data_IF_696155087130
#
_entry.id   IF_696155087130
#
_cell.length_a   1.000
_cell.length_b   1.000
_cell.length_c   1.000
_cell.angle_alpha   90.00
_cell.angle_beta   90.00
_cell.angle_gamma   90.00
#
_symmetry.space_group_name_H-M   'P 1'
#
loop_
_entity.id
_entity.type
_entity.pdbx_description
1 polymer ?
#
# COMPACT_ATOMS: atom_id res chain seq x y z
N UNK A 1 -10.04 -7.32 0.28
CA UNK A 1 -9.05 -6.95 -0.95
C UNK A 1 -7.87 -6.38 -0.64
N UNK A 2 -6.61 -6.59 -0.63
CA UNK A 2 -5.00 -6.04 -0.50
C UNK A 2 -5.34 -4.98 -1.68
N UNK A 3 -6.03 -3.57 -0.85
CA UNK A 3 -6.21 -2.62 -1.94
C UNK A 3 -4.69 -1.66 -1.51
N UNK A 4 -3.86 -1.64 -2.41
CA UNK A 4 -2.54 -0.57 -1.67
C UNK A 4 -2.99 0.65 -1.49
N UNK A 5 -1.90 1.32 -0.24
CA UNK A 5 -2.40 2.20 0.67
C UNK A 5 -2.72 2.94 -0.58
N UNK A 6 -3.55 3.87 -0.08
CA UNK A 6 -4.06 5.35 -0.45
C UNK A 6 -4.39 6.64 0.53
N UNK A 7 -3.19 7.48 0.62
CA UNK A 7 -3.44 8.53 1.35
C UNK A 7 -4.65 9.62 1.72
N UNK A 8 -5.37 9.63 0.07
CA UNK A 8 -6.38 10.40 0.39
C UNK A 8 -7.23 9.83 0.97
N UNK A 9 -7.27 8.67 0.75
CA UNK A 9 -8.75 7.39 1.49
C UNK A 9 -8.34 7.81 2.64
N UNK A 10 -7.37 7.35 3.55
CA UNK A 10 -6.60 7.85 4.96
C UNK A 10 -7.06 9.03 5.23
N UNK A 11 -6.73 9.66 4.70
CA UNK A 11 -7.00 11.62 4.78
C UNK A 11 -8.33 11.58 5.10
N UNK A 12 -9.62 11.22 4.04
CA UNK A 12 -10.70 11.04 3.86
C UNK A 12 -11.17 10.67 5.31
N UNK A 13 -10.90 9.54 5.89
CA UNK A 13 -11.54 8.35 6.48
C UNK A 13 -10.80 9.57 7.85
N UNK A 14 -10.18 10.25 7.85
CA UNK A 14 -9.57 11.39 9.07
C UNK A 14 -9.11 10.56 10.62
N UNK A 15 -9.27 9.24 10.44
CA UNK A 15 -8.72 8.52 11.63
C UNK A 15 -7.95 6.98 11.12
N UNK A 16 -7.28 6.50 12.40
CA UNK A 16 -6.74 5.32 11.91
C UNK A 16 -7.18 4.34 13.25
N UNK A 17 -7.63 3.18 11.94
CA UNK A 17 -8.32 1.95 13.09
C UNK A 17 -7.32 0.98 13.12
N UNK A 18 -6.43 0.51 12.74
CA UNK A 18 -5.40 -0.68 12.90
C UNK A 18 -4.01 -0.29 13.33
N UNK A 19 -3.35 -1.38 12.96
CA UNK A 19 -1.61 -1.10 13.44
C UNK A 19 -1.29 -1.06 11.82
N UNK A 20 -1.81 -2.21 11.34
CA UNK A 20 -1.65 -1.91 9.69
C UNK A 20 -1.85 -0.29 8.82
N UNK A 21 -3.45 0.08 9.14
CA UNK A 21 -2.95 1.70 9.11
C UNK A 21 -1.93 2.80 9.58
N UNK A 22 -1.91 2.08 10.68
CA UNK A 22 -0.67 3.26 11.79
C UNK A 22 0.39 3.31 11.03
N UNK A 23 1.35 1.94 10.75
CA UNK A 23 2.20 1.49 9.49
C UNK A 23 2.46 2.01 8.57
N UNK A 24 1.19 2.14 8.08
CA UNK A 24 1.43 2.85 6.48
C UNK A 24 0.80 4.30 6.33
N UNK A 25 0.71 4.91 7.44
CA UNK A 25 0.10 6.43 7.89
C UNK A 25 1.66 7.00 8.56
N UNK A 26 2.86 6.16 9.26
CA UNK A 26 4.25 6.14 9.78
C UNK A 26 5.11 6.61 8.14
N UNK A 27 4.84 5.60 7.34
CA UNK A 27 5.44 5.26 6.02
C UNK A 27 5.06 6.45 5.09
N UNK A 28 3.86 6.65 5.14
CA UNK A 28 3.08 8.00 4.18
C UNK A 28 4.00 9.06 4.42
N UNK A 29 3.79 9.28 5.45
CA UNK A 29 4.57 10.60 6.57
C UNK A 29 6.02 10.82 5.85
N UNK A 30 6.97 9.60 6.56
CA UNK A 30 8.32 9.75 5.90
C UNK A 30 8.48 10.43 4.33
N UNK A 31 7.68 9.27 3.46
CA UNK A 31 7.73 9.74 1.72
C UNK A 31 7.13 11.27 1.56
N UNK A 32 5.96 11.87 2.65
CA UNK A 32 5.88 13.18 2.15
C UNK A 32 6.93 14.27 2.91
N UNK A 33 7.37 13.76 3.55
CA UNK A 33 8.73 14.47 4.00
C UNK A 33 9.95 14.41 2.70
N UNK A 34 10.30 13.42 2.83
CA UNK A 34 11.16 13.00 1.16
C UNK A 34 10.78 13.43 0.18
N UNK A 35 9.86 13.77 -0.12
CA UNK A 35 9.20 13.91 -1.29
C UNK A 35 8.72 15.40 -1.53
N UNK A 36 9.10 16.21 -0.67
CA UNK A 36 8.27 17.74 -0.44
C UNK A 36 8.41 18.83 -0.78
N UNK A 37 9.54 18.50 -2.35
CA UNK A 37 9.50 19.22 -3.04
C UNK A 37 8.78 18.99 -4.65
N UNK A 38 8.65 17.88 -4.33
CA UNK A 38 7.59 16.96 -5.78
C UNK A 38 6.19 16.65 -5.56
N UNK A 39 5.69 16.99 -4.09
CA UNK A 39 4.71 16.64 -3.48
C UNK A 39 3.55 17.66 -3.41
N UNK A 40 1.99 18.12 -4.18
CA UNK A 40 1.98 19.60 -3.26
C UNK A 40 1.09 19.23 -2.57
N UNK A 41 0.82 20.24 -1.58
CA UNK A 41 0.56 20.28 -0.19
C UNK A 41 0.99 19.35 0.63
N UNK A 42 2.16 18.41 0.65
CA UNK A 42 2.83 17.30 1.57
C UNK A 42 3.17 17.93 3.06
N UNK A 43 3.14 19.30 3.29
CA UNK A 43 3.54 19.34 4.97
C UNK A 43 2.11 19.59 5.71
N UNK A 44 0.89 20.16 4.97
CA UNK A 44 -0.24 20.34 5.42
C UNK A 44 -0.64 18.60 5.30
N UNK A 45 -0.82 17.84 4.20
CA UNK A 45 -0.62 15.78 4.32
C UNK A 45 -0.39 15.41 5.60
N UNK A 46 1.00 15.94 5.85
CA UNK A 46 2.05 15.44 6.81
C UNK A 46 1.18 15.79 7.99
N UNK A 47 1.03 17.12 8.47
CA UNK A 47 0.31 17.11 9.74
C UNK A 47 -0.62 16.64 9.97
N UNK A 48 -1.80 16.60 8.66
CA UNK A 48 -2.78 15.83 9.48
C UNK A 48 -2.53 14.28 9.78
N UNK A 49 -1.17 14.01 9.04
CA UNK A 49 -0.95 12.37 9.28
C UNK A 49 -0.64 12.40 10.87
N UNK A 50 -0.11 13.27 11.15
CA UNK A 50 0.81 13.28 12.71
C UNK A 50 -0.45 13.33 13.31
N UNK A 51 -0.89 14.13 13.46
CA UNK A 51 -2.26 14.23 14.18
C UNK A 51 -2.84 13.25 14.58
N UNK A 52 -3.45 12.38 13.45
CA UNK A 52 -4.02 11.29 13.20
C UNK A 52 -3.19 9.94 14.02
N UNK A 53 -2.02 9.92 14.05
CA UNK A 53 -1.24 8.97 14.98
C UNK A 53 -0.67 9.24 15.71
N UNK A 54 -0.80 10.39 16.14
CA UNK A 54 -0.81 10.98 17.82
C UNK A 54 -2.16 10.67 18.68
N UNK A 55 -3.16 10.41 17.70
CA UNK A 55 -4.74 10.72 18.36
C UNK A 55 -5.17 8.70 18.11
N UNK A 56 -4.18 8.22 17.39
CA UNK A 56 -4.21 6.59 17.70
C UNK A 56 -3.37 6.11 18.50
N UNK A 57 -1.58 6.74 18.83
CA UNK A 57 -0.78 6.14 20.10
C UNK A 57 -1.09 6.44 21.02
N UNK A 58 -1.63 7.33 21.46
CA UNK A 58 -2.50 8.14 22.70
C UNK A 58 -3.59 7.51 23.41
N UNK A 59 -4.14 6.33 22.35
CA UNK A 59 -5.04 5.87 22.68
C UNK A 59 -4.95 4.61 23.03
N UNK A 60 -4.31 4.07 22.30
CA UNK A 60 -3.57 2.58 22.55
C UNK A 60 -2.75 2.15 23.12
N UNK A 61 -1.70 3.44 23.08
CA UNK A 61 -0.16 2.74 23.34
C UNK A 61 0.35 3.47 24.08
N UNK A 62 -0.72 4.72 25.24
CA UNK A 62 -0.25 5.63 26.28
C UNK A 62 0.22 4.78 27.46
N UNK A 63 -0.84 3.59 27.34
CA UNK A 63 -0.92 3.14 29.02
C UNK A 63 -0.16 1.52 28.75
N UNK A 64 1.24 1.06 29.08
CA UNK A 64 2.41 0.20 28.95
C UNK A 64 1.47 -0.89 29.79
N UNK A 65 0.44 -1.09 31.10
CA UNK A 65 0.02 -1.78 31.19
C UNK A 65 -1.37 -2.56 30.85
N UNK A 66 -1.32 -1.45 29.87
CA UNK A 66 -2.82 -2.30 28.98
C UNK A 66 -2.28 -2.65 27.70
N UNK A 67 -0.78 -2.68 27.10
CA UNK A 67 -1.09 -3.31 26.12
C UNK A 67 -0.62 -4.58 26.55
N UNK A 68 -1.36 -5.28 25.03
CA UNK A 68 -2.11 -7.06 25.50
C UNK A 68 -0.62 -7.41 24.45
N UNK A 69 0.00 -8.73 24.91
CA UNK A 69 0.73 -9.54 23.71
C UNK A 69 0.35 -9.45 22.73
N UNK A 70 -1.37 -9.71 22.33
CA UNK A 70 -2.05 -9.76 20.99
C UNK A 70 -1.78 -8.57 20.61
N UNK A 71 -1.85 -7.37 21.09
CA UNK A 71 -1.46 -5.99 20.32
C UNK A 71 0.36 -5.55 19.78
N UNK A 72 1.21 -6.24 20.65
CA UNK A 72 2.31 -6.42 20.14
C UNK A 72 2.57 -7.33 19.04
N UNK A 73 2.12 -8.57 19.04
CA UNK A 73 2.14 -9.12 17.34
C UNK A 73 1.20 -8.48 16.53
N UNK A 74 0.28 -8.08 16.84
CA UNK A 74 -0.61 -7.37 15.41
C UNK A 74 0.54 -5.92 15.17
N UNK A 75 1.31 -5.27 15.80
CA UNK A 75 1.99 -4.60 15.42
C UNK A 75 3.42 -4.99 14.41
N UNK A 76 3.63 -6.00 14.86
CA UNK A 76 5.32 -6.45 14.31
C UNK A 76 4.56 -6.87 12.81
N UNK A 77 3.56 -7.54 13.04
CA UNK A 77 2.83 -8.37 11.55
C UNK A 77 2.81 -7.56 10.42
N UNK A 78 2.40 -6.16 11.43
CA UNK A 78 1.63 -4.80 10.21
C UNK A 78 3.18 -4.22 10.32
N UNK A 79 4.43 -4.45 11.07
CA UNK A 79 5.55 -3.53 10.37
C UNK A 79 5.78 -4.36 9.73
N UNK A 80 5.88 -5.73 9.42
CA UNK A 80 6.33 -6.67 8.50
C UNK A 80 5.95 -6.53 7.23
N UNK A 81 4.72 -6.53 7.28
CA UNK A 81 3.55 -6.17 6.31
C UNK A 81 3.80 -5.22 5.11
N UNK A 82 4.63 -4.04 5.85
CA UNK A 82 4.33 -2.62 5.20
C UNK A 82 6.21 -2.65 4.85
N UNK A 83 6.78 -3.33 5.72
CA UNK A 83 8.29 -3.14 4.89
C UNK A 83 8.46 -4.35 3.26
N UNK A 84 7.16 -4.98 2.93
CA UNK A 84 7.11 -5.91 1.90
C UNK A 84 6.62 -5.29 1.21
N UNK A 85 5.61 -4.00 1.46
CA UNK A 85 4.58 -3.11 0.44
C UNK A 85 6.01 -1.84 0.06
N UNK A 86 6.86 -1.44 1.08
CA UNK A 86 7.81 -0.76 0.31
C UNK A 86 8.75 -0.92 -0.41
N UNK A 87 9.23 -2.39 0.01
CA UNK A 87 10.04 -3.05 -1.36
C UNK A 87 9.93 -3.72 -2.44
N UNK A 88 8.03 -3.79 -2.78
CA UNK A 88 7.50 -3.63 -3.60
C UNK A 88 7.46 -2.38 -4.28
N UNK A 89 7.11 -1.61 -3.87
CA UNK A 89 7.14 -0.33 -4.32
C UNK A 89 8.06 0.49 -5.07
N UNK A 90 9.48 0.69 -4.31
CA UNK A 90 10.76 0.91 -4.68
C UNK A 90 10.86 -0.04 -5.89
N UNK A 91 11.13 -1.58 -5.92
CA UNK A 91 10.97 -2.31 -6.89
C UNK A 91 10.36 -2.27 -7.85
N UNK A 92 9.44 -1.88 -8.16
CA UNK A 92 8.32 -1.47 -9.52
C UNK A 92 8.58 0.10 -9.96
N UNK A 93 9.25 0.73 -9.25
CA UNK A 93 9.53 2.49 -9.09
C UNK A 93 10.74 2.08 -10.41
N UNK A 94 11.75 1.71 -9.30
CA UNK A 94 13.07 1.28 -10.09
C UNK A 94 13.17 1.13 -11.82
N UNK A 95 11.86 -0.49 -11.70
CA UNK A 95 11.69 -0.74 -12.74
C UNK A 95 10.70 -0.60 -14.03
N UNK A 96 9.71 0.79 -13.22
CA UNK A 96 9.54 2.05 -14.30
C UNK A 96 10.56 2.75 -14.99
N UNK A 97 11.00 3.58 -14.19
CA UNK A 97 12.44 4.33 -14.21
C UNK A 97 13.42 3.87 -15.55
N UNK A 98 13.92 2.39 -15.29
CA UNK A 98 14.83 1.46 -15.96
C UNK A 98 14.39 1.75 -17.05
N UNK A 99 12.66 1.25 -17.47
CA UNK A 99 12.64 1.33 -18.67
C UNK A 99 12.34 2.47 -19.53
N UNK A 100 11.69 3.61 -18.98
CA UNK A 100 11.59 5.11 -19.35
C UNK A 100 13.08 5.51 -19.77
N UNK A 101 14.02 5.42 -19.09
CA UNK A 101 15.28 5.30 -19.41
C UNK A 101 15.45 5.00 -21.00
N UNK A 102 15.61 3.85 -20.88
CA UNK A 102 15.72 2.84 -22.47
C UNK A 102 15.07 3.71 -23.68
N UNK A 103 14.24 4.18 -23.15
CA UNK A 103 13.08 4.95 -24.35
C UNK A 103 13.08 6.33 -24.46
N UNK A 104 14.10 7.05 -23.93
CA UNK A 104 13.80 8.79 -23.29
C UNK A 104 13.04 9.00 -23.18
N UNK A 105 12.31 8.30 -22.39
CA UNK A 105 10.71 9.64 -21.77
C UNK A 105 10.95 10.04 -19.79
N UNK A 106 10.76 10.72 -20.06
CA UNK A 106 10.90 11.73 -18.97
C UNK A 106 9.51 10.61 -17.82
N UNK A 107 9.47 11.55 -16.22
CA UNK A 107 8.30 10.73 -16.05
C UNK A 107 7.26 11.87 -16.04
N UNK A 108 7.28 12.93 -16.34
CA UNK A 108 6.18 14.11 -16.94
C UNK A 108 5.67 13.80 -18.14
N UNK A 109 6.16 13.04 -19.23
CA UNK A 109 5.82 12.61 -20.52
C UNK A 109 5.10 11.64 -20.19
N UNK A 110 5.63 10.66 -19.33
CA UNK A 110 4.93 9.48 -19.09
C UNK A 110 3.51 9.82 -18.41
N UNK A 111 3.50 10.83 -17.81
CA UNK A 111 2.32 11.02 -16.69
C UNK A 111 1.32 11.41 -17.78
N UNK A 112 1.87 12.38 -18.70
CA UNK A 112 0.87 12.39 -20.02
C UNK A 112 0.10 11.33 -20.63
N UNK A 113 1.21 10.52 -21.04
CA UNK A 113 0.54 9.14 -21.64
C UNK A 113 -0.34 8.53 -21.17
N UNK A 114 0.10 8.56 -19.48
CA UNK A 114 -1.26 7.73 -18.96
C UNK A 114 -2.16 8.43 -18.39
N UNK A 115 -2.59 9.80 -18.99
CA UNK A 115 -3.66 10.98 -19.00
C UNK A 115 -3.31 11.46 -17.46
N UNK A 116 -2.14 11.56 -16.79
CA UNK A 116 -2.10 12.47 -15.95
C UNK A 116 -1.06 13.25 -15.89
N UNK A 117 -1.58 14.56 -15.83
CA UNK A 117 -1.33 16.01 -16.42
C UNK A 117 0.10 16.71 -15.16
N UNK A 118 -0.46 16.55 -14.24
CA UNK A 118 0.24 16.66 -12.34
C UNK A 118 1.29 16.40 -12.60
N UNK A 119 2.18 16.92 -12.36
CA UNK A 119 3.85 16.27 -12.10
C UNK A 119 3.71 15.89 -10.62
N UNK A 120 2.83 16.78 -9.57
CA UNK A 120 3.09 15.89 -8.06
C UNK A 120 2.06 14.65 -7.78
N UNK A 121 1.07 14.72 -8.76
CA UNK A 121 0.55 13.48 -8.64
C UNK A 121 0.68 12.47 -9.17
N UNK A 122 1.91 12.94 -10.34
CA UNK A 122 2.53 11.43 -10.99
C UNK A 122 4.08 10.94 -9.87
N UNK A 123 4.53 12.24 -9.37
CA UNK A 123 5.36 11.83 -8.18
C UNK A 123 4.47 10.82 -7.10
N UNK A 124 3.70 11.48 -6.62
CA UNK A 124 2.58 10.30 -5.20
C UNK A 124 2.51 8.95 -6.14
N UNK A 125 1.98 8.53 -7.57
CA UNK A 125 1.86 7.30 -7.93
C UNK A 125 3.22 6.59 -8.09
N UNK A 126 4.19 7.25 -8.42
CA UNK A 126 5.60 6.58 -8.28
C UNK A 126 6.42 6.30 -7.21
N UNK A 127 5.80 6.99 -6.05
CA UNK A 127 6.19 6.81 -4.76
C UNK A 127 5.17 5.80 -4.30
N UNK A 128 4.11 5.48 -4.31
CA UNK A 128 3.31 4.70 -3.61
C UNK A 128 2.67 5.44 -2.51
N UNK A 129 2.33 6.45 -2.50
CA UNK A 129 1.56 7.62 -1.59
C UNK A 129 0.22 7.43 -1.99
N UNK A 130 0.22 7.27 -3.02
CA UNK A 130 -1.51 7.25 -3.67
C UNK A 130 -1.30 5.48 -4.52
N UNK A 131 -2.06 5.04 -5.15
CA UNK A 131 -2.14 3.66 -5.99
C UNK A 131 -2.17 4.26 -7.42
N UNK A 132 -1.98 3.16 -8.10
CA UNK A 132 -1.96 3.32 -9.78
C UNK A 132 -3.09 2.76 -9.88
N UNK A 133 -3.85 3.01 -10.89
CA UNK A 133 -5.43 3.17 -11.20
C UNK A 133 -4.93 1.23 -11.75
N UNK A 134 -5.75 0.87 -11.90
CA UNK A 134 -5.93 -0.67 -12.87
C UNK A 134 -5.57 -0.41 -14.33
N UNK A 135 -5.78 0.79 -14.71
CA UNK A 135 -6.36 0.92 -15.99
C UNK A 135 -4.78 1.62 -16.18
N UNK A 136 -3.96 2.47 -15.44
CA UNK A 136 -2.51 2.68 -15.28
C UNK A 136 -1.69 1.59 -15.42
N UNK A 137 -1.75 0.66 -14.41
CA UNK A 137 -0.84 -1.03 -14.49
C UNK A 137 -1.24 -2.07 -15.50
N UNK A 138 -2.05 -1.76 -16.43
CA UNK A 138 -2.09 -2.26 -17.95
C UNK A 138 -1.57 -1.50 -18.95
N UNK A 139 -1.88 -0.56 -19.25
CA UNK A 139 -0.69 0.56 -19.71
C UNK A 139 0.62 0.73 -19.69
N UNK A 140 0.97 0.85 -18.24
CA UNK A 140 2.67 0.27 -18.16
C UNK A 140 2.86 -0.65 -18.48
N UNK A 141 2.11 -1.96 -18.06
CA UNK A 141 2.61 -3.31 -18.80
C UNK A 141 2.94 -3.67 -19.91
N UNK A 142 1.62 -3.00 -20.91
CA UNK A 142 1.72 -3.06 -22.57
C UNK A 142 2.60 -1.92 -22.84
N UNK A 143 2.98 -0.99 -23.16
CA UNK A 143 3.77 -0.42 -23.22
C UNK A 143 5.27 -0.43 -22.86
N UNK A 144 5.60 -0.58 -21.41
CA UNK A 144 7.09 -0.41 -20.78
C UNK A 144 7.59 -2.47 -21.47
N UNK A 145 6.30 -3.02 -21.59
CA UNK A 145 6.59 -4.46 -21.50
C UNK A 145 6.97 -5.40 -20.10
N UNK A 146 6.14 -4.95 -19.26
CA UNK A 146 6.91 -5.36 -17.75
C UNK A 146 5.49 -6.14 -17.33
N UNK A 147 5.74 -7.35 -16.92
CA UNK A 147 4.77 -8.25 -16.46
C UNK A 147 3.72 -7.82 -15.31
N UNK A 148 2.88 -8.08 -15.46
CA UNK A 148 1.68 -7.29 -14.37
C UNK A 148 2.22 -8.11 -12.86
N UNK A 149 2.76 -9.03 -13.13
CA UNK A 149 3.25 -9.60 -11.35
C UNK A 149 4.38 -8.74 -10.93
N UNK A 150 4.87 -8.07 -11.47
CA UNK A 150 6.06 -6.89 -11.04
C UNK A 150 5.23 -5.54 -11.42
N UNK A 151 4.03 -5.36 -11.51
CA UNK A 151 3.24 -4.09 -11.32
C UNK A 151 2.24 -4.18 -10.26
N UNK A 152 1.29 -5.51 -9.79
CA UNK A 152 0.65 -5.52 -8.70
C UNK A 152 1.12 -6.45 -7.69
N UNK A 153 0.83 -5.82 -6.67
CA UNK A 153 1.43 -6.98 -5.12
C UNK A 153 0.44 -7.72 -5.09
N UNK A 154 0.92 -9.11 -5.65
CA UNK A 154 0.16 -10.40 -5.69
C UNK A 154 0.12 -11.10 -4.33
N UNK A 155 0.64 -10.76 -2.91
CA UNK A 155 1.02 -11.61 -2.12
C UNK A 155 -0.56 -10.81 -1.08
N UNK A 156 -1.48 -11.84 -0.62
CA UNK A 156 -2.38 -11.36 0.54
C UNK A 156 -1.93 -11.26 1.80
N UNK A 157 -1.95 -10.91 2.41
CA UNK A 157 -1.22 -10.43 3.72
C UNK A 157 -1.57 -11.53 4.80
N UNK A 158 -1.28 -11.53 6.07
CA UNK A 158 -1.79 -13.00 6.93
C UNK A 158 -3.00 -13.03 7.43
N UNK A 159 -3.15 -11.58 7.84
CA UNK A 159 -4.64 -11.61 8.38
C UNK A 159 -5.70 -11.45 7.07
N UNK A 160 -5.21 -11.00 6.12
CA UNK A 160 -6.90 -11.54 5.00
C UNK A 160 -6.74 -12.68 4.63
N UNK A 161 -5.72 -13.82 4.63
CA UNK A 161 -5.64 -15.07 4.42
C UNK A 161 -6.80 -15.74 5.45
N UNK A 162 -6.31 -15.59 6.53
CA UNK A 162 -7.29 -16.48 8.17
C UNK A 162 -8.83 -15.77 7.60
N UNK A 163 -8.96 -14.42 7.56
CA UNK A 163 -10.24 -13.98 7.22
C UNK A 163 -11.01 -14.66 5.62
N UNK A 164 -10.53 -14.45 4.97
CA UNK A 164 -10.62 -15.69 4.18
C UNK A 164 -11.00 -17.22 3.74
N UNK A 165 -9.97 -17.92 4.75
CA UNK A 165 -9.95 -19.24 5.54
C UNK A 165 -10.85 -19.22 6.47
N UNK A 166 -11.33 -18.69 7.10
CA UNK A 166 -12.66 -18.43 8.29
C UNK A 166 -13.96 -18.27 7.32
N UNK A 167 -13.61 -17.75 6.27
CA UNK A 167 -14.93 -17.67 5.87
C UNK A 167 -15.12 -18.48 4.67
N UNK A 168 -13.97 -19.45 4.37
CA UNK A 168 -14.44 -20.55 3.55
C UNK A 168 -15.20 -22.01 4.26
N UNK A 169 -14.35 -22.14 5.60
CA UNK A 169 -14.78 -22.65 6.68
C UNK A 169 -16.16 -22.43 6.68
N UNK A 170 -16.68 -21.21 7.19
CA UNK A 170 -17.94 -20.84 7.52
C UNK A 170 -19.28 -21.50 6.19
N UNK A 171 -18.60 -21.51 5.17
CA UNK A 171 -19.69 -22.24 4.18
C UNK A 171 -20.13 -23.49 4.11
N UNK A 172 -19.24 -24.49 4.63
CA UNK A 172 -20.03 -25.69 5.38
C UNK A 172 -19.40 -26.54 3.90
N UNK A 173 -18.84 -26.62 3.19
CA UNK A 173 -19.13 -26.92 1.57
C UNK A 173 -18.49 -27.84 1.67
N UNK A 174 -18.91 -29.42 2.12
CA UNK A 174 -18.12 -30.49 1.98
C UNK A 174 -17.02 -30.84 1.01
N UNK A 175 -17.77 -30.22 -0.41
CA UNK A 175 -17.21 -30.66 -1.56
C UNK A 175 -15.67 -29.80 -1.94
N UNK A 176 -15.78 -28.60 -0.73
CA UNK A 176 -14.42 -27.40 -1.25
C UNK A 176 -13.59 -28.01 -0.24
N UNK A 177 -12.16 -28.44 -0.82
CA UNK A 177 -11.06 -28.52 -0.14
C UNK A 177 -9.92 -27.08 -0.07
N UNK A 178 -9.85 -26.53 1.00
CA UNK A 178 -9.17 -25.25 0.59
C UNK A 178 -7.28 -25.68 1.14
N UNK A 179 -6.49 -25.82 0.14
CA UNK A 179 -5.37 -25.71 0.48
C UNK A 179 -4.71 -24.51 0.94
N UNK A 180 -4.35 -24.52 2.37
CA UNK A 180 -3.68 -23.03 2.97
C UNK A 180 -2.12 -22.57 1.95
N UNK A 181 -1.57 -23.88 1.73
CA UNK A 181 -0.23 -23.37 1.65
C UNK A 181 -0.07 -22.72 -0.13
N UNK A 182 -1.10 -23.64 -1.15
CA UNK A 182 -1.42 -22.50 -2.19
C UNK A 182 -2.18 -21.50 -2.31
N UNK A 183 -3.12 -21.55 -1.03
CA UNK A 183 -4.04 -20.23 -1.03
C UNK A 183 -5.22 -20.41 -2.18
N UNK A 184 -5.50 -21.95 -2.42
CA UNK A 184 -6.29 -22.54 -3.56
C UNK A 184 -7.47 -23.11 -3.38
N UNK A 185 -8.37 -23.11 -4.05
CA UNK A 185 -9.37 -24.31 -3.61
C UNK A 185 -10.07 -25.17 -4.70
N UNK A 186 -10.01 -26.12 -4.43
CA UNK A 186 -10.18 -27.33 -5.36
C UNK A 186 -11.58 -28.11 -5.12
N UNK A 187 -12.03 -28.53 -5.83
CA UNK A 187 -12.97 -29.60 -5.91
C UNK A 187 -12.59 -30.90 -5.95
#
# INVERSE_FOLDING_TARGET
MNQEFDLNELLQKGKITSELELQRATMAQRKLRLYSNEIENSESKRQRLVDMIEQYESKYWSDHNKVTDQQVIESDEAEESVLKEINFIDSRKKLIRSRLKKLGINQQEFGIILGHTSKSYMSELMNGVVPFTLKDLIVISKLLKIKLDKLIPIEINTYEKIKIEKSIEKLNHPQLKFDREKFSISV
#
